data_IF_003789579770
#
_entry.id   IF_003789579770
#
_cell.length_a   1.000
_cell.length_b   1.000
_cell.length_c   1.000
_cell.angle_alpha   90.00
_cell.angle_beta   90.00
_cell.angle_gamma   90.00
#
_symmetry.space_group_name_H-M   'P 1'
#
loop_
_entity.id
_entity.type
_entity.pdbx_description
1 polymer ?
#
# COMPACT_ATOMS: atom_id res chain seq x y z
N UNK A 1 -29.49 12.43 26.06
CA UNK A 1 -29.60 11.43 25.22
C UNK A 1 -28.03 11.45 24.34
N UNK A 2 -27.22 11.02 24.79
CA UNK A 2 -26.10 10.78 24.78
C UNK A 2 -25.64 10.11 23.31
N UNK A 3 -25.23 11.21 22.88
CA UNK A 3 -24.88 10.21 20.98
C UNK A 3 -23.23 9.25 21.27
N UNK A 4 -23.77 7.82 21.04
CA UNK A 4 -22.55 6.79 20.97
C UNK A 4 -21.89 7.61 20.05
N UNK A 5 -20.55 7.51 20.37
CA UNK A 5 -19.05 7.61 20.08
C UNK A 5 -19.16 6.26 18.73
N UNK A 6 -19.61 6.23 17.88
CA UNK A 6 -19.75 5.04 16.67
C UNK A 6 -17.94 5.04 16.44
N UNK A 7 -17.73 3.94 17.49
CA UNK A 7 -17.04 3.22 17.47
C UNK A 7 -16.36 2.78 15.63
N UNK A 8 -15.43 3.14 14.61
CA UNK A 8 -15.28 2.50 13.79
C UNK A 8 -14.69 1.25 13.83
N UNK A 9 -15.61 0.08 13.64
CA UNK A 9 -15.34 -0.93 14.25
C UNK A 9 -14.54 -1.69 12.23
N UNK A 10 -13.17 -1.99 12.46
CA UNK A 10 -12.58 -2.41 11.52
C UNK A 10 -12.19 -3.89 11.52
N UNK A 11 -13.38 -4.27 10.19
CA UNK A 11 -13.31 -5.29 9.91
C UNK A 11 -12.10 -6.37 9.18
N UNK A 12 -12.05 -7.24 9.61
CA UNK A 12 -10.48 -8.14 8.60
C UNK A 12 -11.28 -8.37 7.37
N UNK A 13 -12.76 -8.52 7.18
CA UNK A 13 -12.73 -8.73 5.37
C UNK A 13 -12.57 -7.11 5.23
N UNK A 14 -12.60 -6.27 5.47
CA UNK A 14 -12.60 -4.91 4.60
C UNK A 14 -10.94 -4.66 4.43
N UNK A 15 -9.92 -4.96 5.53
CA UNK A 15 -8.73 -5.36 5.09
C UNK A 15 -8.37 -6.10 3.69
N UNK A 16 -8.80 -7.18 3.55
CA UNK A 16 -8.69 -8.38 3.01
C UNK A 16 -9.28 -8.08 1.57
N UNK A 17 -10.77 -7.38 1.61
CA UNK A 17 -10.87 -6.93 -0.15
C UNK A 17 -10.44 -5.38 -0.74
N UNK A 18 -9.65 -4.84 0.13
CA UNK A 18 -9.01 -3.89 -0.12
C UNK A 18 -7.92 -4.28 -0.30
N UNK A 19 -7.45 -5.08 -0.03
CA UNK A 19 -5.64 -5.68 -0.34
C UNK A 19 -5.80 -6.33 -1.99
N UNK A 20 -7.29 -7.26 -2.04
CA UNK A 20 -7.63 -7.86 -3.44
C UNK A 20 -7.91 -6.46 -4.54
N UNK A 21 -8.56 -5.39 -3.91
CA UNK A 21 -8.25 -4.41 -5.09
C UNK A 21 -7.28 -3.64 -5.28
N UNK A 22 -6.79 -3.39 -4.39
CA UNK A 22 -5.43 -2.63 -4.35
C UNK A 22 -4.12 -3.38 -5.11
N UNK A 23 -4.19 -4.67 -5.31
CA UNK A 23 -3.04 -5.58 -5.65
C UNK A 23 -3.72 -5.75 -7.05
N UNK A 24 -5.08 -5.86 -7.36
CA UNK A 24 -5.36 -6.32 -8.83
C UNK A 24 -5.53 -5.41 -9.83
N UNK A 25 -5.58 -4.23 -9.13
CA UNK A 25 -4.91 -3.03 -9.83
C UNK A 25 -3.52 -3.16 -10.42
N UNK A 26 -2.78 -3.17 -9.59
CA UNK A 26 -1.68 -3.13 -9.62
C UNK A 26 -0.83 -4.30 -10.54
N UNK A 27 -1.85 -5.28 -10.75
CA UNK A 27 -1.65 -6.52 -11.26
C UNK A 27 -2.25 -6.34 -13.32
N UNK A 28 -3.50 -5.78 -12.96
CA UNK A 28 -3.94 -5.25 -13.92
C UNK A 28 -3.32 -3.86 -15.16
N UNK A 29 -2.34 -3.29 -14.54
CA UNK A 29 -1.46 -2.22 -14.95
C UNK A 29 -0.28 -2.73 -15.54
N UNK A 30 0.29 -3.91 -14.90
CA UNK A 30 1.54 -4.24 -15.14
C UNK A 30 1.17 -4.64 -16.32
N UNK A 31 -0.24 -6.00 -16.49
CA UNK A 31 -0.37 -6.94 -17.47
C UNK A 31 -0.43 -5.94 -19.24
N UNK A 32 -1.41 -4.65 -18.66
CA UNK A 32 -1.59 -3.78 -19.99
C UNK A 32 0.05 -2.99 -19.78
N UNK A 33 0.89 -2.77 -19.16
CA UNK A 33 2.23 -2.46 -19.50
C UNK A 33 2.92 -3.58 -20.40
N UNK A 34 3.40 -5.02 -19.86
CA UNK A 34 3.78 -6.14 -20.83
C UNK A 34 3.23 -6.37 -22.32
N UNK A 35 1.87 -5.77 -22.13
CA UNK A 35 1.14 -6.02 -23.73
C UNK A 35 1.71 -4.60 -24.77
N UNK A 36 2.33 -3.72 -24.26
CA UNK A 36 2.67 -2.35 -24.89
C UNK A 36 1.49 -1.39 -25.19
N UNK A 37 0.79 -1.93 -23.76
CA UNK A 37 -0.76 -0.79 -24.25
C UNK A 37 -0.58 0.57 -23.16
N UNK A 38 0.32 0.16 -22.64
CA UNK A 38 0.51 1.26 -21.57
C UNK A 38 2.40 1.84 -21.42
N UNK A 39 2.77 2.71 -21.78
CA UNK A 39 4.20 3.06 -21.78
C UNK A 39 4.39 4.12 -20.29
N UNK A 40 4.41 3.22 -18.69
CA UNK A 40 4.50 4.35 -17.63
C UNK A 40 5.99 4.17 -17.92
N UNK A 41 6.57 5.51 -17.78
CA UNK A 41 8.03 5.69 -17.89
C UNK A 41 8.10 5.50 -16.13
N UNK A 42 9.21 5.13 -15.51
CA UNK A 42 9.70 4.53 -14.31
C UNK A 42 9.93 5.49 -13.38
N UNK A 43 10.13 7.32 -13.50
CA UNK A 43 10.04 8.39 -12.97
C UNK A 43 8.18 8.54 -12.14
N UNK A 44 7.36 8.12 -13.38
CA UNK A 44 5.70 8.49 -12.62
C UNK A 44 5.56 7.38 -12.21
N UNK A 45 6.40 6.32 -11.63
CA UNK A 45 5.92 4.82 -11.06
C UNK A 45 6.66 5.58 -9.53
N UNK A 46 8.04 5.86 -9.59
CA UNK A 46 8.67 6.34 -8.19
C UNK A 46 7.96 7.64 -7.53
N UNK A 47 6.78 8.32 -8.26
CA UNK A 47 6.35 10.15 -7.70
C UNK A 47 4.82 8.70 -7.06
N UNK A 48 4.63 7.79 -6.46
CA UNK A 48 3.65 6.65 -5.71
C UNK A 48 4.43 6.82 -4.52
N UNK A 49 5.45 7.06 -4.34
CA UNK A 49 6.27 7.34 -3.24
C UNK A 49 5.75 8.36 -2.28
N UNK A 50 5.75 9.21 -2.91
CA UNK A 50 4.84 10.45 -2.33
C UNK A 50 4.00 10.30 -0.95
N UNK A 51 2.90 9.26 -1.63
CA UNK A 51 1.99 8.84 -1.21
C UNK A 51 2.53 8.15 0.53
N UNK A 52 3.32 7.09 0.82
CA UNK A 52 3.44 6.76 1.67
C UNK A 52 4.47 7.40 2.68
N UNK A 53 5.09 8.70 1.93
CA UNK A 53 5.85 9.60 2.76
C UNK A 53 4.50 10.67 3.25
N UNK A 54 4.11 10.98 2.74
CA UNK A 54 2.32 12.19 3.14
C UNK A 54 1.82 10.60 4.03
N UNK A 55 1.65 10.02 4.34
CA UNK A 55 0.95 9.19 5.12
C UNK A 55 1.83 8.94 6.41
N UNK A 56 2.41 8.54 6.15
CA UNK A 56 4.00 8.93 7.30
C UNK A 56 4.02 10.13 8.03
N UNK A 57 4.43 11.37 7.76
CA UNK A 57 4.62 12.63 7.77
C UNK A 57 3.09 12.88 8.86
N UNK A 58 1.84 12.80 8.03
CA UNK A 58 0.72 12.59 8.40
C UNK A 58 0.27 11.98 9.90
N UNK A 59 0.53 10.38 10.02
CA UNK A 59 0.73 9.90 11.36
C UNK A 59 1.06 10.48 12.00
N UNK A 60 2.85 10.95 11.64
CA UNK A 60 3.82 11.34 13.38
C UNK A 60 3.36 12.76 13.58
N UNK A 61 2.61 13.55 12.96
CA UNK A 61 1.97 14.72 13.13
C UNK A 61 0.48 14.31 13.84
N UNK A 62 -0.42 13.76 13.85
CA UNK A 62 -1.43 13.64 14.24
C UNK A 62 -1.69 12.68 15.00
N UNK A 63 -0.42 12.36 16.30
CA UNK A 63 -0.35 11.63 17.00
C UNK A 63 -1.45 11.95 17.99
N UNK A 64 -2.93 11.42 18.08
CA UNK A 64 -3.81 10.86 19.00
C UNK A 64 -4.28 9.86 18.86
N UNK A 65 -4.44 9.41 20.12
CA UNK A 65 -5.63 8.25 20.96
C UNK A 65 -6.12 7.10 19.85
N UNK A 66 -5.28 5.95 19.93
CA UNK A 66 -5.96 4.36 20.04
C UNK A 66 -5.98 3.55 18.70
N UNK A 67 -5.38 2.51 19.09
CA UNK A 67 -5.24 1.44 18.06
C UNK A 67 -4.45 1.65 16.32
N UNK A 68 -3.79 -0.07 16.26
CA UNK A 68 -3.14 -0.04 15.02
C UNK A 68 -4.22 0.10 13.72
N UNK A 69 -5.53 0.80 14.21
CA UNK A 69 -6.21 1.11 13.04
C UNK A 69 -5.92 2.52 12.69
N UNK A 70 -4.87 3.39 13.29
CA UNK A 70 -4.89 4.69 12.81
C UNK A 70 -4.94 5.31 11.62
N UNK A 71 -4.05 4.56 10.85
CA UNK A 71 -3.67 4.70 9.39
C UNK A 71 -5.35 4.43 8.40
N UNK A 72 -5.91 3.68 8.71
CA UNK A 72 -7.14 3.46 8.52
C UNK A 72 -8.40 4.34 9.09
N UNK A 73 -7.78 4.48 10.36
CA UNK A 73 -9.10 5.47 10.92
C UNK A 73 -9.35 7.31 10.64
N UNK A 74 -7.86 7.44 10.06
CA UNK A 74 -7.40 9.07 9.70
C UNK A 74 -7.75 8.96 8.42
N UNK A 75 -8.00 7.91 7.29
CA UNK A 75 -7.96 7.85 6.46
C UNK A 75 -9.51 8.12 6.19
N UNK A 76 -10.30 7.09 7.01
CA UNK A 76 -11.51 7.39 6.88
C UNK A 76 -12.48 8.25 8.08
N UNK A 77 -11.82 9.32 8.23
CA UNK A 77 -12.58 10.49 8.40
C UNK A 77 -13.13 11.38 7.94
N UNK A 78 -13.01 11.18 6.52
CA UNK A 78 -13.73 12.34 5.58
C UNK A 78 -14.95 10.91 4.86
N UNK A 79 -16.02 11.75 3.89
CA UNK A 79 -17.10 11.55 3.25
C UNK A 79 -17.29 9.96 2.57
N UNK A 80 -15.92 9.67 2.33
CA UNK A 80 -15.98 8.01 1.42
C UNK A 80 -16.14 6.74 2.65
N UNK A 81 -17.30 6.24 2.98
CA UNK A 81 -16.83 5.41 4.41
C UNK A 81 -16.92 4.36 3.92
N UNK A 82 -15.65 3.70 3.60
CA UNK A 82 -15.65 2.33 3.33
C UNK A 82 -13.99 2.35 3.35
N UNK A 83 -13.93 1.71 4.82
CA UNK A 83 -12.06 1.12 5.03
C UNK A 83 -11.28 0.27 4.21
N UNK A 84 -12.42 -0.67 2.69
CA UNK A 84 -11.20 -1.16 1.80
C UNK A 84 -11.11 -0.71 0.94
N UNK A 85 -11.24 0.83 0.95
CA UNK A 85 -11.01 1.44 -0.06
C UNK A 85 -9.71 2.54 0.07
N UNK A 86 -9.30 2.69 1.61
CA UNK A 86 -8.78 3.16 2.02
C UNK A 86 -7.46 1.89 2.14
N UNK A 87 -7.81 0.51 2.03
CA UNK A 87 -6.44 0.07 2.06
C UNK A 87 -6.38 -0.19 1.05
N UNK A 88 -7.32 -0.52 -0.13
CA UNK A 88 -6.80 -0.38 -1.60
C UNK A 88 -6.28 0.37 -2.20
N UNK A 89 -6.30 2.01 -1.52
CA UNK A 89 -5.02 2.87 -2.22
C UNK A 89 -3.87 3.09 -2.04
N UNK A 90 -4.06 2.31 -0.30
CA UNK A 90 -2.63 2.30 0.87
C UNK A 90 -1.81 0.91 -0.12
N UNK A 91 -2.62 -0.46 -0.47
CA UNK A 91 -1.51 -1.24 -1.41
C UNK A 91 -1.50 -0.85 -2.69
N UNK A 92 -2.34 0.30 -3.32
CA UNK A 92 -1.89 0.27 -4.64
C UNK A 92 -0.46 1.28 -4.71
N UNK A 93 -0.43 2.44 -3.78
CA UNK A 93 0.41 3.05 -3.73
C UNK A 93 1.60 2.77 -3.08
N UNK A 94 1.62 1.61 -2.10
CA UNK A 94 2.75 1.36 -1.93
C UNK A 94 3.60 0.20 -2.77
N UNK A 95 2.80 -0.73 -3.21
CA UNK A 95 2.90 -1.72 -3.88
C UNK A 95 3.20 -0.96 -5.99
N UNK A 96 3.08 0.10 -5.48
CA UNK A 96 3.74 0.79 -7.02
C UNK A 96 5.37 0.23 -7.81
N UNK A 97 6.45 0.09 -6.62
CA UNK A 97 7.42 -0.53 -7.18
C UNK A 97 7.56 -1.94 -7.89
N UNK A 98 6.20 -2.42 -7.41
CA UNK A 98 6.01 -3.99 -7.74
C UNK A 98 5.54 -3.87 -9.52
N UNK A 99 5.33 -2.73 -9.83
CA UNK A 99 5.01 -2.85 -11.45
C UNK A 99 6.33 -2.61 -12.15
N UNK A 100 7.22 -2.20 -11.50
CA UNK A 100 8.72 -2.00 -12.18
C UNK A 100 9.27 -3.31 -12.27
N UNK A 101 8.92 -4.55 -11.37
CA UNK A 101 9.12 -5.81 -11.57
C UNK A 101 8.53 -6.37 -12.64
N UNK A 102 6.88 -6.08 -12.31
CA UNK A 102 6.14 -7.84 -12.97
C UNK A 102 6.48 -7.28 -14.45
N UNK A 103 6.09 -5.71 -14.65
CA UNK A 103 5.92 -5.82 -16.44
C UNK A 103 7.17 -6.54 -16.83
N UNK A 104 8.47 -6.50 -16.72
CA UNK A 104 9.69 -7.02 -17.55
C UNK A 104 9.76 -8.67 -16.70
N UNK A 105 9.25 -8.96 -15.61
CA UNK A 105 9.26 -10.32 -15.40
C UNK A 105 7.84 -10.82 -16.57
N UNK A 106 6.78 -10.21 -16.95
CA UNK A 106 5.69 -10.97 -17.10
C UNK A 106 6.21 -11.18 -18.99
N UNK A 107 7.40 -9.93 -19.27
CA UNK A 107 7.38 -10.28 -20.72
C UNK A 107 8.11 -11.37 -21.39
N UNK A 108 8.99 -11.94 -19.71
CA UNK A 108 9.72 -13.36 -20.10
C UNK A 108 8.55 -14.62 -20.31
N UNK A 109 7.86 -14.21 -19.77
CA UNK A 109 6.59 -15.64 -19.37
C UNK A 109 5.57 -15.98 -20.71
N UNK A 110 5.50 -17.36 -21.14
CA UNK A 110 4.17 -17.87 -22.03
C UNK A 110 3.39 -17.36 -21.55
N UNK A 111 1.81 -17.33 -22.36
CA UNK A 111 0.52 -17.24 -21.78
C UNK A 111 0.06 -18.21 -20.53
N UNK A 112 0.61 -19.41 -20.78
CA UNK A 112 0.04 -20.35 -19.86
C UNK A 112 1.02 -19.71 -18.23
N UNK A 113 2.48 -19.57 -18.49
CA UNK A 113 2.79 -19.32 -17.26
C UNK A 113 2.62 -18.19 -16.59
N UNK A 114 2.07 -17.16 -17.47
CA UNK A 114 1.92 -15.84 -16.81
C UNK A 114 0.44 -15.89 -16.37
N UNK A 115 -0.49 -16.42 -16.46
CA UNK A 115 -2.12 -17.08 -15.83
C UNK A 115 -1.32 -17.76 -14.74
N UNK A 116 -0.56 -19.16 -14.73
CA UNK A 116 -0.47 -19.72 -13.48
C UNK A 116 0.50 -18.67 -12.72
N UNK A 117 1.13 -17.43 -12.96
CA UNK A 117 2.50 -16.79 -12.07
C UNK A 117 0.69 -15.27 -10.89
N UNK A 118 0.07 -15.05 -12.22
CA UNK A 118 -1.53 -14.49 -11.82
C UNK A 118 -2.13 -14.93 -10.69
N UNK A 119 -2.50 -16.24 -10.93
CA UNK A 119 -3.08 -17.24 -9.78
C UNK A 119 -2.47 -17.39 -8.22
N UNK A 120 -0.86 -17.66 -8.93
CA UNK A 120 -0.22 -17.86 -7.40
C UNK A 120 -0.01 -16.66 -6.15
N UNK A 121 -0.06 -15.19 -7.18
CA UNK A 121 0.05 -14.00 -6.77
C UNK A 121 -1.79 -13.61 -6.13
N UNK A 122 -2.39 -14.24 -6.52
CA UNK A 122 -3.66 -13.78 -5.88
C UNK A 122 -3.97 -14.74 -4.52
N UNK A 123 -3.41 -15.81 -4.55
CA UNK A 123 -3.48 -16.84 -3.75
C UNK A 123 -2.45 -16.51 -2.40
N UNK A 124 -1.04 -16.00 -3.02
CA UNK A 124 0.12 -15.64 -2.15
C UNK A 124 -0.95 -14.37 -0.89
N UNK A 125 -1.91 -13.31 -1.87
CA UNK A 125 -2.65 -12.12 -1.25
C UNK A 125 -3.18 -13.04 -0.19
N UNK A 126 -3.90 -14.04 -0.13
CA UNK A 126 -5.01 -14.69 1.16
C UNK A 126 -3.94 -15.21 1.84
N UNK A 127 -2.64 -15.87 1.78
CA UNK A 127 -1.47 -16.17 2.23
C UNK A 127 -0.88 -14.88 3.32
N UNK A 128 -0.84 -14.30 2.84
CA UNK A 128 -0.24 -12.56 3.28
C UNK A 128 -1.19 -12.21 4.49
N UNK A 129 -2.39 -12.08 3.88
CA UNK A 129 -3.37 -11.70 5.01
C UNK A 129 -3.47 -12.90 5.86
N UNK A 130 -3.66 -13.81 5.64
CA UNK A 130 -3.29 -14.77 7.16
C UNK A 130 -2.71 -14.66 7.81
N UNK A 131 -1.46 -14.77 7.38
CA UNK A 131 0.00 -14.55 7.70
C UNK A 131 -0.13 -13.31 9.13
N UNK A 132 -0.27 -12.31 8.27
CA UNK A 132 -0.77 -11.31 8.74
C UNK A 132 -1.46 -10.99 10.40
N UNK A 133 -2.52 -11.51 10.27
CA UNK A 133 -3.74 -11.98 11.09
C UNK A 133 -3.09 -12.61 12.38
N UNK A 134 -2.48 -13.52 11.74
CA UNK A 134 -1.97 -14.69 12.67
C UNK A 134 -0.79 -13.98 13.70
N UNK A 135 -0.03 -13.17 13.07
CA UNK A 135 1.20 -12.39 13.52
C UNK A 135 0.37 -11.63 14.35
N UNK A 136 -0.24 -10.86 13.82
CA UNK A 136 -1.10 -9.77 14.75
C UNK A 136 -1.71 -10.25 16.28
N UNK A 137 -2.30 -11.82 16.23
CA UNK A 137 -2.63 -12.09 17.52
C UNK A 137 -1.71 -12.91 18.07
N UNK A 138 -0.79 -12.81 17.96
CA UNK A 138 0.59 -12.89 19.14
C UNK A 138 0.60 -11.58 19.96
N UNK A 139 0.25 -12.02 21.37
CA UNK A 139 0.25 -10.50 22.53
C UNK A 139 1.55 -9.91 22.22
N UNK A 140 2.60 -10.77 22.21
CA UNK A 140 4.50 -9.65 21.96
C UNK A 140 4.33 -8.85 20.57
N UNK A 141 3.65 -9.53 19.62
CA UNK A 141 3.54 -8.72 18.62
C UNK A 141 2.48 -7.50 18.50
N UNK A 142 1.31 -7.72 19.01
CA UNK A 142 0.35 -6.68 19.36
C UNK A 142 0.82 -6.07 20.34
N UNK A 143 1.65 -6.07 21.81
CA UNK A 143 2.04 -5.70 22.80
C UNK A 143 3.10 -4.22 21.99
N UNK A 144 3.88 -4.93 21.10
CA UNK A 144 4.96 -4.35 20.01
C UNK A 144 4.31 -3.49 19.48
N UNK A 145 3.03 -3.86 18.54
CA UNK A 145 2.76 -2.63 17.96
C UNK A 145 1.60 -1.75 18.43
N UNK A 146 1.41 -2.05 19.59
CA UNK A 146 0.51 -0.62 20.48
C UNK A 146 1.34 0.36 21.09
N UNK A 147 2.88 -0.16 21.73
CA UNK A 147 3.50 0.43 22.45
C UNK A 147 4.55 1.36 21.44
N UNK A 148 5.30 0.66 20.13
CA UNK A 148 6.29 1.20 19.20
C UNK A 148 5.58 1.46 17.80
N UNK A 149 4.36 0.91 17.31
CA UNK A 149 3.66 1.25 16.22
C UNK A 149 3.87 2.87 16.25
N UNK A 150 3.10 3.34 16.70
CA UNK A 150 2.98 5.04 16.69
C UNK A 150 4.53 5.50 15.94
N UNK A 151 5.28 5.24 16.20
CA UNK A 151 6.84 5.61 15.97
C UNK A 151 7.14 4.71 14.34
N UNK A 152 7.19 3.74 14.44
CA UNK A 152 7.91 2.38 13.86
C UNK A 152 6.82 2.62 12.53
N UNK A 153 5.78 2.77 12.28
CA UNK A 153 5.09 2.74 10.96
C UNK A 153 5.23 3.73 10.35
N UNK A 154 5.25 4.96 10.79
CA UNK A 154 5.37 6.73 9.99
C UNK A 154 7.11 6.54 9.65
N UNK A 155 7.84 6.41 10.49
CA UNK A 155 9.61 5.62 9.83
C UNK A 155 8.91 5.03 8.84
N UNK A 156 8.81 3.87 8.70
CA UNK A 156 8.49 2.91 7.58
C UNK A 156 7.92 3.24 6.01
N UNK A 157 6.97 4.02 6.32
CA UNK A 157 6.04 4.63 5.20
C UNK A 157 7.13 5.64 4.73
N UNK A 158 8.00 6.99 5.65
CA UNK A 158 8.49 7.72 5.02
C UNK A 158 9.56 7.17 4.01
N UNK A 159 10.58 5.73 5.28
CA UNK A 159 11.81 5.49 4.40
C UNK A 159 11.16 4.25 3.06
N UNK A 160 9.60 3.56 3.36
CA UNK A 160 9.95 3.14 2.10
C UNK A 160 8.94 4.26 1.08
N UNK A 161 8.65 5.33 0.51
CA UNK A 161 8.36 6.43 0.29
C UNK A 161 10.11 7.06 -0.41
N UNK A 162 10.79 7.07 0.06
CA UNK A 162 12.00 7.84 0.03
C UNK A 162 12.77 6.71 -1.15
N UNK A 163 12.80 5.48 -0.72
CA UNK A 163 12.83 4.43 -1.50
C UNK A 163 12.52 4.39 -2.44
N UNK A 164 11.69 3.99 -2.95
CA UNK A 164 10.66 3.88 -4.23
C UNK A 164 11.09 5.03 -5.01
N UNK A 165 11.07 6.88 -4.53
CA UNK A 165 11.51 7.22 -5.24
C UNK A 165 12.75 7.55 -6.08
N UNK A 166 14.00 7.06 -5.01
CA UNK A 166 15.23 6.89 -5.08
C UNK A 166 15.32 5.60 -6.01
N UNK A 167 14.71 4.49 -5.97
CA UNK A 167 14.81 3.35 -7.06
C UNK A 167 14.66 3.87 -8.51
N UNK A 168 13.62 4.70 -8.41
CA UNK A 168 12.55 5.52 -10.00
C UNK A 168 13.87 6.53 -10.32
N UNK A 169 14.89 7.28 -10.23
CA UNK A 169 15.19 8.47 -10.35
C UNK A 169 14.21 9.18 -10.22
N UNK A 170 13.70 9.35 -9.43
CA UNK A 170 12.18 10.42 -9.82
C UNK A 170 12.79 11.76 -9.00
N UNK A 171 13.95 11.61 -7.69
CA UNK A 171 14.69 12.89 -7.28
C UNK A 171 15.42 13.97 -8.41
N UNK A 172 15.81 13.09 -9.23
CA UNK A 172 16.60 13.42 -10.45
C UNK A 172 15.75 14.70 -11.25
N UNK A 173 14.70 13.55 -11.65
CA UNK A 173 13.37 14.36 -12.12
C UNK A 173 12.94 15.51 -11.67
N UNK A 174 12.85 15.66 -10.29
CA UNK A 174 12.02 16.79 -9.89
C UNK A 174 13.04 17.86 -9.83
N UNK A 175 14.42 17.94 -9.27
CA UNK A 175 15.17 18.40 -8.94
C UNK A 175 15.86 19.55 -10.58
N UNK A 176 15.57 18.46 -12.00
CA UNK A 176 15.76 18.97 -13.22
C UNK A 176 14.53 20.03 -13.66
N UNK A 177 13.46 19.63 -13.18
CA UNK A 177 12.70 20.62 -13.14
C UNK A 177 11.89 21.84 -12.36
N UNK A 178 13.26 21.57 -11.18
CA UNK A 178 13.31 22.89 -10.38
C UNK A 178 14.01 23.78 -11.01
N UNK A 179 15.34 23.34 -11.29
CA UNK A 179 16.40 24.23 -12.28
C UNK A 179 16.46 24.65 -13.79
N UNK A 180 14.60 24.77 -14.19
CA UNK A 180 14.90 24.85 -15.52
C UNK A 180 13.41 26.27 -14.75
#
# INVERSE_FOLDING_TARGET
MNAQTKSNRIYPKDIVIGQYLGFALLVLISLLGTFGVMLIPEKWVGLLGLIPIYLGIKLFIKGEDEDEGAILSSLNSGRFNKLFMSVAFITFANGGDNIGIYVPYFTTLSVNELVITVIIFFIMVAVWCFVGYRLASFRHVSEVLEKYGRWIIPIVFVGLGVYIMAENETFSALLSLINY
#
